data_IF_040758547143
#
_entry.id   IF_040758547143
#
_cell.length_a   1.000
_cell.length_b   1.000
_cell.length_c   1.000
_cell.angle_alpha   90.00
_cell.angle_beta   90.00
_cell.angle_gamma   90.00
#
_symmetry.space_group_name_H-M   'P 1'
#
loop_
_entity.id
_entity.type
_entity.pdbx_description
1 polymer ?
#
# COMPACT_ATOMS: atom_id res chain seq x y z
N UNK A 1 16.50 -1.14 1.56
CA UNK A 1 17.09 -2.57 1.04
C UNK A 1 18.83 -2.47 1.46
N UNK A 2 19.24 -1.44 1.65
CA UNK A 2 20.80 -1.74 1.79
C UNK A 2 21.80 -2.48 2.82
N UNK A 3 20.33 -3.31 4.04
CA UNK A 3 21.00 -3.63 4.81
C UNK A 3 20.23 -5.22 4.88
N UNK A 4 19.35 -5.91 3.74
CA UNK A 4 18.65 -7.16 3.57
C UNK A 4 19.47 -8.08 2.86
N UNK A 5 19.18 -9.30 3.68
CA UNK A 5 19.68 -10.34 2.75
C UNK A 5 19.20 -10.28 1.41
N UNK A 6 20.31 -10.25 0.50
CA UNK A 6 20.37 -10.26 -1.36
C UNK A 6 19.61 -11.38 -1.37
N UNK A 7 19.96 -12.73 -1.08
CA UNK A 7 19.28 -13.84 -1.20
C UNK A 7 17.39 -13.94 -1.45
N UNK A 8 16.81 -12.97 -0.23
CA UNK A 8 15.47 -12.60 0.17
C UNK A 8 14.87 -11.72 -0.47
N UNK A 9 15.52 -10.90 -1.69
CA UNK A 9 14.92 -10.08 -2.53
C UNK A 9 13.56 -10.21 -3.14
N UNK A 10 13.37 -11.62 -3.49
CA UNK A 10 11.88 -11.94 -3.97
C UNK A 10 11.01 -11.90 -2.89
N UNK A 11 11.64 -12.43 -1.92
CA UNK A 11 10.40 -12.82 -0.53
C UNK A 11 9.98 -10.98 -0.18
N UNK A 12 10.54 -10.17 -0.01
CA UNK A 12 10.51 -8.44 -0.21
C UNK A 12 9.65 -8.12 -1.12
N UNK A 13 9.81 -8.67 -2.10
CA UNK A 13 8.63 -8.27 -3.56
C UNK A 13 7.36 -9.24 -3.27
N UNK A 14 6.92 -10.09 -3.28
CA UNK A 14 5.69 -10.61 -2.74
C UNK A 14 5.34 -10.08 -1.41
N UNK A 15 6.00 -9.50 -0.04
CA UNK A 15 5.87 -9.35 1.05
C UNK A 15 4.92 -7.83 0.62
N UNK A 16 5.81 -6.85 -0.29
CA UNK A 16 5.05 -5.68 -0.69
C UNK A 16 3.43 -5.84 -0.83
N UNK A 17 3.76 -6.87 -1.97
CA UNK A 17 2.58 -6.99 -3.06
C UNK A 17 1.32 -7.56 -1.92
N UNK A 18 1.89 -8.30 -0.92
CA UNK A 18 0.57 -8.63 -0.47
C UNK A 18 -0.03 -7.29 0.40
N UNK A 19 1.23 -6.70 1.13
CA UNK A 19 0.94 -5.82 2.14
C UNK A 19 -0.29 -4.38 1.12
N UNK A 20 0.52 -4.26 0.06
CA UNK A 20 -0.68 -3.45 -0.58
C UNK A 20 -1.62 -3.99 -0.71
N UNK A 21 -2.37 -5.33 -1.08
CA UNK A 21 -3.35 -5.70 -1.24
C UNK A 21 -4.48 -6.03 -0.34
N UNK A 22 -3.49 -6.25 0.92
CA UNK A 22 -4.47 -6.44 2.21
C UNK A 22 -4.67 -4.79 2.79
N UNK A 23 -4.06 -3.58 2.37
CA UNK A 23 -4.67 -2.12 2.51
C UNK A 23 -5.60 -2.21 1.91
N UNK A 24 -5.37 -2.49 0.53
CA UNK A 24 -7.05 -2.09 -0.38
C UNK A 24 -8.30 -2.76 -0.12
N UNK A 25 -8.13 -4.29 0.68
CA UNK A 25 -8.75 -5.07 1.08
C UNK A 25 -9.58 -4.19 2.34
N UNK A 26 -9.03 -4.08 3.19
CA UNK A 26 -9.02 -3.02 4.39
C UNK A 26 -10.20 -1.83 3.79
N UNK A 27 -9.33 -1.08 2.87
CA UNK A 27 -10.03 0.26 2.63
C UNK A 27 -11.41 0.22 2.13
N UNK A 28 -11.85 -1.34 1.33
CA UNK A 28 -13.48 -1.75 1.05
C UNK A 28 -13.82 -1.55 2.14
N UNK A 29 -13.47 -2.40 3.58
CA UNK A 29 -14.52 -2.26 4.25
C UNK A 29 -14.53 -1.20 5.08
N UNK A 30 -13.56 -0.25 5.10
CA UNK A 30 -13.67 1.23 5.72
C UNK A 30 -14.73 1.69 4.97
N UNK A 31 -14.74 1.47 3.73
CA UNK A 31 -15.99 2.86 2.41
C UNK A 31 -16.83 2.10 2.39
N UNK A 32 -17.61 0.56 2.76
CA UNK A 32 -19.05 0.28 2.85
C UNK A 32 -19.26 0.95 4.18
N UNK A 33 -18.30 0.78 5.36
CA UNK A 33 -19.30 1.53 6.41
C UNK A 33 -19.21 2.75 6.57
N UNK A 34 -18.38 3.82 5.87
CA UNK A 34 -18.58 5.23 5.48
C UNK A 34 -19.89 5.68 4.87
N UNK A 35 -20.40 4.84 4.30
CA UNK A 35 -20.95 5.14 2.93
C UNK A 35 -23.01 5.01 3.52
N UNK A 36 -22.45 4.22 5.31
CA UNK A 36 -23.85 4.61 6.15
C UNK A 36 -23.70 5.30 7.45
N UNK A 37 -22.47 6.62 7.20
CA UNK A 37 -22.39 7.58 7.95
C UNK A 37 -23.62 8.85 7.40
N UNK A 38 -24.05 9.26 8.13
CA UNK A 38 -24.53 10.67 7.73
C UNK A 38 -24.09 11.80 7.40
N UNK A 39 -23.05 11.98 8.51
CA UNK A 39 -21.94 13.10 8.79
C UNK A 39 -21.12 13.24 7.35
N UNK A 40 -21.49 13.78 6.46
CA UNK A 40 -20.55 14.29 5.16
C UNK A 40 -19.49 14.51 5.45
N UNK A 41 -19.10 15.87 6.19
CA UNK A 41 -17.89 16.29 6.74
C UNK A 41 -17.08 15.26 7.19
N UNK A 42 -16.75 14.64 8.27
CA UNK A 42 -16.55 13.10 8.68
C UNK A 42 -16.17 12.11 7.21
N UNK A 43 -17.31 12.15 6.86
CA UNK A 43 -16.99 11.20 5.60
C UNK A 43 -16.10 11.81 4.31
N UNK A 44 -15.82 13.06 4.43
CA UNK A 44 -15.09 13.65 3.24
C UNK A 44 -13.64 13.69 4.02
N UNK A 45 -13.63 14.08 5.24
CA UNK A 45 -11.94 13.85 6.05
C UNK A 45 -11.72 12.41 5.72
N UNK A 46 -12.04 11.26 6.20
CA UNK A 46 -12.03 9.81 6.16
C UNK A 46 -12.04 9.31 4.76
N UNK A 47 -12.26 9.91 3.71
CA UNK A 47 -12.46 9.60 2.39
C UNK A 47 -10.65 10.29 1.73
N UNK A 48 -10.56 11.14 2.25
CA UNK A 48 -9.33 11.85 1.80
C UNK A 48 -7.78 11.32 2.63
N UNK A 49 -8.41 10.83 3.88
CA UNK A 49 -7.25 10.59 4.34
C UNK A 49 -6.62 8.76 4.02
N UNK A 50 -7.80 7.87 3.27
CA UNK A 50 -7.89 6.85 2.66
C UNK A 50 -7.08 7.12 0.96
N UNK A 51 -7.35 7.69 0.80
CA UNK A 51 -6.60 8.34 -0.55
C UNK A 51 -5.08 8.34 -0.34
N UNK A 52 -4.66 9.20 0.65
CA UNK A 52 -3.54 9.35 0.82
C UNK A 52 -2.65 8.65 1.44
N UNK A 53 -3.43 7.60 2.04
CA UNK A 53 -2.92 6.13 2.37
C UNK A 53 -2.49 5.28 1.27
N UNK A 54 -2.97 5.44 0.20
CA UNK A 54 -3.72 4.50 -0.97
C UNK A 54 -2.32 4.49 -1.76
N UNK A 55 -2.21 6.24 -1.47
CA UNK A 55 -1.18 6.99 -2.59
C UNK A 55 -0.08 6.71 -2.23
N UNK A 56 0.37 6.59 -0.88
CA UNK A 56 1.58 6.20 -0.13
C UNK A 56 1.78 4.88 0.14
N UNK A 57 1.27 3.98 0.12
CA UNK A 57 1.14 2.50 -0.31
C UNK A 57 1.85 2.17 -1.59
N UNK A 58 1.09 2.97 -2.92
CA UNK A 58 1.52 2.59 -4.02
C UNK A 58 2.72 2.74 -4.35
N UNK A 59 3.28 4.57 -3.92
CA UNK A 59 4.36 4.78 -4.11
C UNK A 59 5.90 3.75 -3.08
N UNK A 60 5.15 3.39 -2.29
CA UNK A 60 6.36 2.45 -1.58
C UNK A 60 6.64 1.23 -1.97
N UNK A 61 5.28 0.72 -2.68
CA UNK A 61 5.35 -0.50 -3.33
C UNK A 61 6.40 -0.30 -4.69
N UNK A 62 6.16 0.57 -5.46
CA UNK A 62 6.45 1.05 -6.78
C UNK A 62 8.14 1.27 -6.60
N UNK A 63 8.85 1.91 -5.34
CA UNK A 63 9.95 2.07 -4.88
C UNK A 63 10.53 0.92 -4.54
N UNK A 64 10.20 0.08 -3.91
CA UNK A 64 10.66 -1.38 -3.57
C UNK A 64 10.35 -2.37 -4.78
N UNK A 65 9.22 -2.61 -5.70
CA UNK A 65 9.70 -3.30 -6.38
C UNK A 65 11.01 -2.89 -7.44
N UNK A 66 11.41 -1.14 -8.46
CA UNK A 66 12.05 -1.16 -8.64
C UNK A 66 13.47 -1.34 -8.03
N UNK A 67 13.37 -1.14 -7.25
CA UNK A 67 14.83 -1.26 -6.52
C UNK A 67 15.46 -2.89 -6.66
N UNK A 68 14.31 -3.97 -6.21
CA UNK A 68 13.88 -5.46 -6.63
C UNK A 68 14.55 -5.51 -8.02
N UNK A 69 14.06 -4.97 -9.00
CA UNK A 69 14.42 -4.93 -10.32
C UNK A 69 15.74 -4.76 -10.70
N UNK A 70 16.31 -3.37 -10.10
CA UNK A 70 17.68 -2.99 -10.56
C UNK A 70 18.82 -4.15 -9.87
N UNK A 71 17.81 -5.00 -8.74
CA UNK A 71 19.18 -5.55 -8.20
C UNK A 71 19.03 -6.98 -9.29
N UNK A 72 17.99 -7.11 -9.65
CA UNK A 72 17.59 -8.95 -9.85
C UNK A 72 18.54 -8.59 -11.99
N UNK A 73 18.52 -7.32 -11.93
CA UNK A 73 19.28 -6.83 -13.64
C UNK A 73 20.78 -6.88 -13.94
N UNK A 74 21.27 -6.55 -12.31
CA UNK A 74 22.57 -6.46 -11.95
C UNK A 74 23.65 -7.52 -11.97
#
# INVERSE_FOLDING_TARGET
LPKGNPNLITDVGVGVLLAEAALKSAVLNVKINLSFIKDEEYKNRRSKALEDILSRASQIKDGVLKAIQEEMDG
#
